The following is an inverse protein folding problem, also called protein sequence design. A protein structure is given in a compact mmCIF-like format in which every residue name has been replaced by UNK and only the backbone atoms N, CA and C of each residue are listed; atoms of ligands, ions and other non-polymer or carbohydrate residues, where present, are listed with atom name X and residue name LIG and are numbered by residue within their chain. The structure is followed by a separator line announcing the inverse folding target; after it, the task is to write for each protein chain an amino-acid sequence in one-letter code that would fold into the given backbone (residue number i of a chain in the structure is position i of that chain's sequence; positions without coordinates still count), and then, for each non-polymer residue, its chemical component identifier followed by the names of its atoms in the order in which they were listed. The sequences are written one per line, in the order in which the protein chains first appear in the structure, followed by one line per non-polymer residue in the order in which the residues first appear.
data_IF_882305404089
#
_entry.id   IF_882305404089
#
_cell.length_a   1.000
_cell.length_b   1.000
_cell.length_c   1.000
_cell.angle_alpha   90.00
_cell.angle_beta   90.00
_cell.angle_gamma   90.00
#
_symmetry.space_group_name_H-M   'P 1'
#
loop_
_entity.id
_entity.type
_entity.pdbx_description
1 polymer ?
#
# COMPACT_ATOMS: atom_id res chain seq x y z
N UNK A 1 -18.50 23.95 -3.74
CA UNK A 1 -17.08 24.17 -4.20
C UNK A 1 -16.94 22.54 -4.55
N UNK A 2 -16.79 21.94 -5.82
CA UNK A 2 -16.15 21.01 -5.87
C UNK A 2 -14.60 20.93 -5.20
N UNK A 3 -14.02 20.00 -4.22
CA UNK A 3 -13.04 20.17 -3.52
C UNK A 3 -11.41 20.12 -4.94
N UNK A 4 -11.02 20.93 -4.73
CA UNK A 4 -9.44 21.21 -5.55
C UNK A 4 -8.85 19.78 -6.10
N UNK A 5 -9.19 18.78 -4.85
CA UNK A 5 -8.38 17.55 -5.01
C UNK A 5 -9.13 16.58 -6.00
N UNK A 6 -9.95 16.81 -6.53
CA UNK A 6 -10.81 16.18 -7.63
C UNK A 6 -10.17 16.53 -9.03
N UNK A 7 -9.80 18.09 -9.37
CA UNK A 7 -9.91 18.44 -10.46
C UNK A 7 -7.83 17.81 -10.69
N UNK A 8 -7.46 17.48 -9.51
CA UNK A 8 -5.89 16.87 -9.87
C UNK A 8 -5.14 15.10 -10.08
N UNK A 9 -6.37 14.64 -10.56
CA UNK A 9 -6.56 12.95 -11.00
C UNK A 9 -5.46 13.17 -12.19
N UNK A 10 -4.35 12.98 -11.95
CA UNK A 10 -3.76 12.20 -13.20
C UNK A 10 -4.29 11.56 -14.25
N UNK A 11 -3.73 12.08 -15.47
CA UNK A 11 -4.55 12.00 -16.81
C UNK A 11 -4.31 10.03 -16.53
N UNK A 12 -5.81 9.73 -17.79
CA UNK A 12 -5.49 7.82 -17.30
C UNK A 12 -4.18 7.58 -17.83
N UNK A 13 -3.04 8.08 -18.46
CA UNK A 13 -2.28 7.26 -19.10
C UNK A 13 -0.92 7.79 -18.17
N UNK A 14 -0.78 8.77 -17.26
CA UNK A 14 -0.01 9.51 -16.62
C UNK A 14 1.42 9.89 -17.39
N UNK A 15 1.94 11.08 -17.46
CA UNK A 15 3.44 11.29 -18.21
C UNK A 15 4.20 11.20 -17.27
N UNK A 16 5.10 10.53 -18.24
CA UNK A 16 6.04 10.06 -17.43
C UNK A 16 7.24 11.52 -16.83
N UNK A 17 7.50 11.46 -15.43
CA UNK A 17 7.95 12.64 -14.94
C UNK A 17 6.60 13.21 -14.39
N UNK A 18 5.81 12.58 -13.78
CA UNK A 18 4.77 13.32 -12.81
C UNK A 18 5.29 12.70 -11.41
N UNK A 19 4.82 14.01 -10.43
CA UNK A 19 4.74 13.46 -8.94
C UNK A 19 4.60 13.03 -8.26
N UNK A 20 3.94 11.46 -9.02
CA UNK A 20 2.37 10.79 -8.47
C UNK A 20 1.78 10.74 -6.76
N UNK A 21 3.38 10.29 -6.41
CA UNK A 21 3.14 10.30 -4.80
C UNK A 21 2.77 11.07 -4.03
N UNK A 22 3.48 12.68 -4.10
CA UNK A 22 3.10 13.78 -4.15
C UNK A 22 1.65 14.19 -4.08
N UNK A 23 1.08 14.38 -5.21
CA UNK A 23 -0.28 14.04 -5.83
C UNK A 23 -1.19 13.47 -5.12
N UNK A 24 -0.87 12.13 -4.52
CA UNK A 24 -1.46 11.02 -4.18
C UNK A 24 -1.91 11.39 -2.53
N UNK A 25 -0.71 11.68 -1.94
CA UNK A 25 -0.41 12.27 -0.84
C UNK A 25 -1.05 13.42 -0.61
N UNK A 26 -1.16 14.31 -1.01
CA UNK A 26 -2.12 15.19 -1.12
C UNK A 26 -3.69 15.77 -1.40
N UNK A 27 -3.86 14.49 -2.31
CA UNK A 27 -5.06 14.02 -2.26
C UNK A 27 -6.15 13.54 -1.56
N UNK A 28 -5.57 12.18 -1.01
CA UNK A 28 -5.78 11.90 0.34
C UNK A 28 -5.64 12.53 1.77
N UNK A 29 -4.43 12.76 1.96
CA UNK A 29 -4.03 14.13 3.23
C UNK A 29 -5.02 15.34 3.22
N UNK A 30 -5.63 15.97 1.94
CA UNK A 30 -6.46 17.65 2.04
C UNK A 30 -7.72 16.91 2.77
N UNK A 31 -8.34 15.93 2.14
CA UNK A 31 -9.68 15.69 2.99
C UNK A 31 -9.32 15.27 4.00
N UNK A 32 -8.74 14.53 4.38
CA UNK A 32 -8.20 14.11 5.86
C UNK A 32 -8.23 15.06 7.09
N UNK A 33 -7.57 16.02 6.78
CA UNK A 33 -7.65 17.15 7.54
C UNK A 33 -9.21 17.66 7.85
N UNK A 34 -9.84 18.04 6.33
CA UNK A 34 -11.10 18.46 7.16
C UNK A 34 -12.17 17.85 8.03
N UNK A 35 -12.14 16.22 7.49
CA UNK A 35 -13.05 15.23 8.76
C UNK A 35 -12.43 15.31 10.09
N UNK A 36 -11.15 15.60 10.17
CA UNK A 36 -10.94 15.46 11.36
C UNK A 36 -10.88 17.20 12.79
N UNK A 37 -11.24 18.26 11.62
CA UNK A 37 -11.79 19.68 12.00
C UNK A 37 -13.69 19.54 12.03
N UNK A 38 -14.17 18.37 11.25
CA UNK A 38 -15.66 18.59 11.96
C UNK A 38 -16.15 17.49 12.69
N UNK A 39 -15.01 16.57 13.24
CA UNK A 39 -15.68 15.61 14.07
C UNK A 39 -15.95 16.06 15.34
N UNK A 40 -14.92 18.01 16.05
CA UNK A 40 -14.84 18.51 16.42
C UNK A 40 -15.68 19.90 17.19
N UNK A 41 -16.97 19.94 15.88
CA UNK A 41 -17.86 20.72 15.36
C UNK A 41 -19.29 20.05 15.72
N UNK A 42 -19.01 19.29 15.40
CA UNK A 42 -20.88 18.11 15.32
C UNK A 42 -20.53 17.87 17.16
N UNK A 43 -21.41 18.76 17.85
CA UNK A 43 -21.84 18.51 19.55
C UNK A 43 -22.81 17.73 19.48
N UNK A 44 -23.00 16.83 18.82
CA UNK A 44 -23.73 15.50 19.16
C UNK A 44 -22.86 14.65 19.66
N UNK A 45 -23.81 13.54 20.48
CA UNK A 45 -23.20 12.51 20.76
C UNK A 45 -22.65 11.14 19.84
N UNK A 46 -21.42 11.83 18.98
CA UNK A 46 -20.71 10.44 18.06
C UNK A 46 -20.57 9.28 19.12
N UNK A 47 -21.22 8.35 18.68
CA UNK A 47 -20.80 6.86 19.48
C UNK A 47 -19.42 6.98 19.34
N UNK A 48 -18.47 6.02 20.33
CA UNK A 48 -17.43 5.73 20.57
C UNK A 48 -16.94 5.25 18.94
N UNK A 49 -17.71 4.50 18.38
CA UNK A 49 -17.61 3.48 17.38
C UNK A 49 -17.39 4.57 16.21
N UNK A 50 -18.64 5.68 16.01
CA UNK A 50 -18.04 6.62 14.97
C UNK A 50 -16.94 7.33 14.63
N UNK A 51 -15.86 7.76 15.81
CA UNK A 51 -14.89 7.98 15.95
C UNK A 51 -13.86 7.35 15.65
N UNK A 52 -14.12 6.11 15.68
CA UNK A 52 -13.01 4.56 15.51
C UNK A 52 -13.35 4.18 13.86
N UNK A 53 -14.18 5.05 13.18
CA UNK A 53 -14.65 4.66 11.63
C UNK A 53 -13.90 5.76 10.72
N UNK A 54 -13.52 7.04 11.57
CA UNK A 54 -13.16 7.63 10.10
C UNK A 54 -11.39 7.52 9.79
N UNK A 55 -10.77 9.01 9.86
CA UNK A 55 -9.10 8.90 9.88
C UNK A 55 -8.32 7.46 11.00
N UNK A 56 -8.69 7.44 11.92
CA UNK A 56 -7.99 6.01 12.67
C UNK A 56 -7.90 5.19 11.58
N UNK A 57 -9.51 4.68 11.51
CA UNK A 57 -8.54 3.58 10.37
C UNK A 57 -8.32 3.68 8.83
N UNK A 58 -7.94 5.18 8.69
CA UNK A 58 -7.60 4.86 7.15
C UNK A 58 -6.02 4.73 7.80
N UNK A 59 -5.79 5.12 8.73
CA UNK A 59 -4.33 5.19 9.81
C UNK A 59 -4.06 3.52 9.56
N UNK A 60 -5.20 3.12 10.12
CA UNK A 60 -4.75 1.44 10.90
C UNK A 60 -4.32 0.84 9.10
N UNK A 61 -5.17 1.06 8.18
CA UNK A 61 -5.16 0.42 7.05
C UNK A 61 -4.00 0.75 6.42
N UNK A 62 -3.62 2.04 6.26
CA UNK A 62 -2.13 2.14 5.54
C UNK A 62 -0.93 1.51 6.62
N UNK A 63 -1.31 1.45 7.63
CA UNK A 63 -0.02 1.64 8.46
C UNK A 63 0.02 -0.45 8.71
N UNK A 64 -1.07 -1.20 7.92
CA UNK A 64 -1.27 -2.30 7.88
C UNK A 64 -1.20 -3.12 9.72
N UNK A 65 -1.96 -2.48 10.51
CA UNK A 65 -1.99 -2.31 11.77
C UNK A 65 -3.12 -3.56 11.53
N UNK A 66 -2.70 -4.74 12.90
CA UNK A 66 -4.20 -5.63 13.49
C UNK A 66 -5.03 -4.76 13.99
N UNK A 67 -6.33 -4.86 13.67
CA UNK A 67 -7.64 -4.16 14.13
C UNK A 67 -7.64 -4.68 15.48
N UNK A 68 -8.53 -3.82 16.86
CA UNK A 68 -8.67 -4.38 17.78
C UNK A 68 -9.91 -4.85 17.79
N UNK A 69 -11.06 -4.89 17.02
CA UNK A 69 -11.80 -5.67 16.68
C UNK A 69 -11.35 -6.97 15.83
N UNK A 70 -10.59 -7.84 15.68
CA UNK A 70 -10.57 -8.81 14.68
C UNK A 70 -11.38 -9.11 14.16
N UNK A 71 -11.76 -9.25 13.29
CA UNK A 71 -12.60 -10.36 12.71
C UNK A 71 -12.29 -11.83 11.84
N UNK A 72 -13.04 -13.09 12.72
CA UNK A 72 -12.56 -14.20 11.70
C UNK A 72 -12.47 -14.90 10.84
N UNK A 73 -11.72 -14.94 10.19
CA UNK A 73 -12.03 -14.86 8.54
C UNK A 73 -11.70 -16.78 8.33
N UNK A 74 -12.76 -17.58 7.41
CA UNK A 74 -12.49 -18.57 6.54
C UNK A 74 -10.80 -18.71 5.99
N UNK A 75 -10.31 -19.94 6.23
CA UNK A 75 -8.60 -19.63 5.44
C UNK A 75 -9.23 -20.86 4.36
N UNK A 76 -10.15 -21.70 4.06
CA UNK A 76 -10.85 -22.60 3.44
C UNK A 76 -12.16 -22.40 2.97
N UNK A 77 -12.33 -22.21 1.83
CA UNK A 77 -14.04 -22.83 1.04
C UNK A 77 -14.60 -23.95 1.99
N UNK A 78 -16.12 -24.13 2.61
CA UNK A 78 -16.57 -25.08 2.95
C UNK A 78 -17.48 -24.78 3.82
N UNK A 79 -18.38 -26.03 4.72
CA UNK A 79 -19.90 -26.06 4.66
C UNK A 79 -19.35 -25.88 6.34
N UNK A 80 -20.07 -24.50 7.43
CA UNK A 80 -20.49 -24.23 8.28
C UNK A 80 -20.79 -24.82 9.26
N UNK A 81 -19.95 -25.36 10.61
CA UNK A 81 -20.99 -26.32 11.59
C UNK A 81 -20.49 -25.31 13.07
N UNK A 82 -21.41 -25.71 13.79
CA UNK A 82 -20.66 -25.34 14.77
C UNK A 82 -20.65 -26.09 16.20
N UNK A 83 -19.64 -25.73 16.91
CA UNK A 83 -19.25 -27.04 17.73
C UNK A 83 -19.29 -26.53 19.23
N UNK A 84 -19.33 -26.83 20.49
CA UNK A 84 -19.08 -26.50 21.66
C UNK A 84 -18.15 -27.37 22.12
N UNK A 85 -16.87 -27.04 22.23
CA UNK A 85 -15.43 -27.53 23.02
C UNK A 85 -15.03 -27.52 23.97
N UNK A 86 -15.12 -27.44 25.15
CA UNK A 86 -14.56 -27.13 26.58
C UNK A 86 -15.54 -25.78 26.97
N UNK A 87 -16.46 -25.80 26.85
CA UNK A 87 -17.13 -24.47 26.65
C UNK A 87 -17.35 -23.47 26.23
N UNK A 88 -16.27 -23.44 25.20
CA UNK A 88 -15.97 -22.49 24.31
C UNK A 88 -16.45 -22.35 22.52
N UNK A 89 -17.36 -21.58 22.03
CA UNK A 89 -18.10 -22.00 20.42
C UNK A 89 -17.21 -21.84 19.55
N UNK A 90 -17.04 -23.02 18.98
CA UNK A 90 -16.01 -23.28 17.43
C UNK A 90 -16.99 -23.11 16.57
N UNK A 91 -16.66 -22.56 15.10
CA UNK A 91 -16.99 -22.42 14.23
C UNK A 91 -16.12 -23.69 13.18
N UNK A 92 -16.71 -24.69 12.97
CA UNK A 92 -15.64 -25.86 11.97
C UNK A 92 -16.31 -25.32 10.59
N UNK A 93 -15.48 -25.32 9.67
CA UNK A 93 -15.48 -25.16 8.06
C UNK A 93 -15.01 -26.59 8.10
N UNK A 94 -16.10 -27.11 7.07
CA UNK A 94 -15.68 -28.71 6.40
C UNK A 94 -15.59 -28.15 4.81
N UNK A 95 -14.47 -28.85 4.10
CA UNK A 95 -14.86 -28.95 2.92
C UNK A 95 -14.84 -30.46 2.78
N UNK A 96 -16.05 -30.38 1.55
CA UNK A 96 -16.19 -31.94 1.31
C UNK A 96 -15.77 -32.11 0.18
N UNK A 97 -15.03 -31.27 -0.67
CA UNK A 97 -14.08 -31.75 -1.25
C UNK A 97 -13.08 -32.03 -1.66
N UNK A 98 -12.02 -31.53 -0.62
CA UNK A 98 -10.88 -31.66 -0.18
C UNK A 98 -10.40 -32.91 0.93
N UNK A 99 -11.43 -32.87 2.00
CA UNK A 99 -11.92 -33.59 3.23
C UNK A 99 -11.81 -32.84 4.47
N UNK A 100 -10.81 -31.21 4.15
CA UNK A 100 -10.06 -30.59 5.22
C UNK A 100 -11.10 -29.69 6.05
N UNK A 101 -10.72 -29.95 6.90
CA UNK A 101 -11.23 -29.52 8.60
C UNK A 101 -10.34 -27.94 9.00
N UNK A 102 -11.06 -26.57 9.33
CA UNK A 102 -10.40 -25.98 10.00
C UNK A 102 -11.50 -25.51 10.97
N UNK A 103 -10.61 -25.64 12.58
CA UNK A 103 -11.79 -24.74 13.64
C UNK A 103 -11.33 -23.55 14.25
N UNK A 104 -11.91 -22.50 14.51
CA UNK A 104 -12.06 -21.35 14.83
C UNK A 104 -13.00 -20.88 15.79
N UNK A 105 -11.73 -20.95 16.88
CA UNK A 105 -12.46 -20.33 18.20
C UNK A 105 -13.13 -18.72 18.28
N UNK A 106 -14.38 -18.47 18.58
CA UNK A 106 -15.50 -17.55 18.46
C UNK A 106 -15.34 -17.13 19.92
N UNK A 107 -14.28 -15.85 20.42
CA UNK A 107 -14.52 -15.55 21.59
C UNK A 107 -15.90 -15.35 22.44
N UNK A 108 -16.01 -15.31 23.37
CA UNK A 108 -17.34 -14.61 23.85
C UNK A 108 -17.73 -13.15 23.67
N UNK A 109 -18.88 -12.92 23.37
CA UNK A 109 -19.39 -11.40 22.93
C UNK A 109 -19.42 -11.38 21.45
N UNK A 110 -18.83 -12.07 20.75
CA UNK A 110 -18.47 -12.16 19.06
C UNK A 110 -20.10 -12.30 18.39
N UNK A 111 -20.23 -11.33 17.82
CA UNK A 111 -21.48 -11.90 17.30
C UNK A 111 -20.94 -12.62 15.89
N UNK A 112 -21.68 -13.74 15.54
CA UNK A 112 -21.23 -14.32 14.62
C UNK A 112 -22.29 -14.08 13.43
N UNK A 113 -21.36 -14.05 12.13
CA UNK A 113 -22.20 -13.48 10.67
C UNK A 113 -22.98 -14.64 9.62
N UNK A 114 -22.49 -15.96 10.11
CA UNK A 114 -22.48 -17.29 8.99
C UNK A 114 -23.64 -17.99 9.96
N UNK A 115 -24.65 -18.96 9.30
CA UNK A 115 -25.76 -19.55 9.76
C UNK A 115 -24.94 -21.16 9.70
N UNK A 116 -25.44 -22.09 10.46
CA UNK A 116 -25.26 -23.53 10.80
C UNK A 116 -25.23 -23.67 9.51
N UNK A 117 -24.57 -24.71 8.92
CA UNK A 117 -25.15 -25.82 7.19
C UNK A 117 -24.96 -24.16 6.06
N UNK A 118 -24.19 -23.36 6.62
CA UNK A 118 -23.91 -22.13 5.32
C UNK A 118 -22.75 -22.34 4.72
N UNK A 119 -22.77 -22.45 3.09
CA UNK A 119 -21.24 -22.68 2.69
C UNK A 119 -20.51 -21.36 2.24
N UNK A 120 -19.43 -21.22 2.26
CA UNK A 120 -18.73 -20.26 2.69
C UNK A 120 -17.48 -20.50 2.37
N UNK A 121 -16.98 -19.58 1.50
CA UNK A 121 -15.32 -19.23 0.56
C UNK A 121 -14.08 -18.88 1.52
N UNK A 122 -13.22 -19.17 0.88
CA UNK A 122 -11.93 -19.02 1.88
C UNK A 122 -12.11 -17.33 1.79
N UNK A 123 -11.51 -16.34 3.05
CA UNK A 123 -11.49 -15.17 3.19
C UNK A 123 -13.10 -14.84 3.75
N UNK A 124 -14.30 -15.44 3.60
CA UNK A 124 -15.41 -14.99 3.79
C UNK A 124 -15.42 -14.38 5.64
N UNK A 125 -16.06 -13.60 6.24
CA UNK A 125 -15.98 -12.92 7.48
C UNK A 125 -17.04 -13.96 8.50
N UNK A 126 -16.59 -14.88 9.40
CA UNK A 126 -17.58 -15.57 10.12
C UNK A 126 -17.68 -14.88 11.34
N UNK A 127 -16.79 -14.02 12.32
CA UNK A 127 -17.67 -13.19 12.82
C UNK A 127 -17.62 -11.40 12.25
N UNK A 128 -17.98 -10.49 13.20
CA UNK A 128 -18.05 -9.44 12.74
C UNK A 128 -16.69 -8.60 13.57
N UNK A 129 -16.59 -7.57 12.94
CA UNK A 129 -15.10 -7.06 12.86
C UNK A 129 -14.14 -6.94 11.91
N UNK A 130 -13.41 -6.04 11.94
CA UNK A 130 -12.51 -5.79 10.76
C UNK A 130 -11.42 -6.46 10.47
N UNK A 131 -10.95 -7.04 9.19
CA UNK A 131 -10.76 -8.04 8.66
C UNK A 131 -9.03 -7.08 8.53
N UNK A 132 -7.90 -8.29 8.79
CA UNK A 132 -6.58 -7.68 9.37
C UNK A 132 -5.86 -8.15 7.56
N UNK A 133 -5.64 -7.30 7.15
CA UNK A 133 -4.92 -7.27 5.66
C UNK A 133 -4.07 -8.45 5.53
N UNK A 134 -2.94 -8.43 6.68
CA UNK A 134 -1.69 -9.70 6.50
C UNK A 134 -2.75 -10.97 5.79
N UNK A 135 -4.18 -11.10 6.95
CA UNK A 135 -4.59 -12.56 6.66
C UNK A 135 -5.08 -12.96 5.36
N UNK A 136 -5.60 -11.50 5.07
CA UNK A 136 -5.90 -11.47 3.02
C UNK A 136 -5.17 -11.92 2.09
N UNK A 137 -3.79 -11.44 2.71
CA UNK A 137 -2.98 -11.52 1.59
C UNK A 137 -2.33 -13.10 1.74
N UNK A 138 -2.47 -14.22 3.15
CA UNK A 138 -2.09 -15.26 2.83
C UNK A 138 -2.96 -16.15 2.36
N UNK A 139 -4.46 -15.75 2.06
CA UNK A 139 -5.54 -16.29 2.00
C UNK A 139 -5.76 -16.56 0.71
N UNK A 140 -5.98 -14.91 0.13
CA UNK A 140 -6.35 -14.93 -0.92
C UNK A 140 -5.48 -14.31 -1.70
N UNK A 141 -4.18 -13.71 -1.54
CA UNK A 141 -3.13 -13.04 -2.31
C UNK A 141 -3.39 -11.80 -2.43
N UNK A 142 -2.18 -11.15 -3.24
CA UNK A 142 -1.64 -10.14 -3.48
C UNK A 142 -3.31 -8.72 -3.83
N UNK A 143 -3.58 -9.84 -4.94
CA UNK A 143 -4.36 -9.16 -5.69
C UNK A 143 -6.17 -8.29 -4.87
N UNK A 144 -6.33 -9.14 -4.22
CA UNK A 144 -7.45 -9.47 -3.29
C UNK A 144 -7.38 -8.34 -1.93
N UNK A 145 -5.95 -8.25 -1.47
CA UNK A 145 -5.57 -7.71 -0.54
C UNK A 145 -5.48 -5.86 -1.10
N UNK A 146 -5.19 -5.63 -1.97
CA UNK A 146 -5.02 -4.42 -3.13
C UNK A 146 -6.82 -4.12 -3.36
N UNK A 147 -7.64 -4.48 -3.51
CA UNK A 147 -8.75 -4.62 -4.09
C UNK A 147 -9.64 -4.27 -2.38
N UNK A 148 -9.35 -4.44 -1.49
CA UNK A 148 -9.60 -4.51 0.19
C UNK A 148 -9.20 -3.78 0.55
N UNK A 149 -8.13 -2.85 0.59
CA UNK A 149 -7.46 -1.95 0.83
C UNK A 149 -7.98 -0.45 0.13
N UNK A 150 -8.37 -0.82 -1.03
CA UNK A 150 -9.01 0.30 -1.80
C UNK A 150 -10.08 0.53 -1.50
N UNK A 151 -11.01 -0.33 -1.33
CA UNK A 151 -12.38 -0.50 -0.96
C UNK A 151 -12.61 -0.07 0.17
N UNK A 152 -11.92 -0.61 1.27
CA UNK A 152 -12.29 -0.19 2.85
C UNK A 152 -11.85 1.32 3.14
N UNK A 153 -10.54 1.88 2.17
CA UNK A 153 -10.19 3.43 2.31
C UNK A 153 -11.61 4.28 1.68
N UNK A 154 -11.82 3.79 0.57
CA UNK A 154 -13.01 4.54 -0.44
C UNK A 154 -14.42 4.50 0.42
N UNK A 155 -14.47 3.76 1.08
CA UNK A 155 -16.06 3.26 2.19
C UNK A 155 -15.90 4.83 3.03
N UNK A 156 -14.59 4.93 3.45
CA UNK A 156 -14.50 5.56 4.89
C UNK A 156 -14.34 6.53 4.07
N UNK A 157 -13.96 7.50 3.34
CA UNK A 157 -13.83 8.67 2.84
C UNK A 157 -15.59 9.15 2.17
N UNK A 158 -16.03 7.94 1.94
CA UNK A 158 -17.45 8.44 1.06
C UNK A 158 -18.54 8.60 2.10
N UNK A 159 -18.48 7.62 3.03
CA UNK A 159 -18.90 7.88 4.21
C UNK A 159 -19.50 9.54 5.31
N UNK A 160 -18.14 9.81 4.78
CA UNK A 160 -17.68 11.20 5.25
C UNK A 160 -18.44 12.71 3.87
N UNK A 161 -19.16 11.77 2.77
CA UNK A 161 -19.29 12.87 1.85
C UNK A 161 -18.17 13.46 0.90
N UNK A 162 -16.54 12.48 0.80
CA UNK A 162 -15.38 12.82 0.07
C UNK A 162 -15.64 11.61 -1.02
N UNK A 163 -14.54 12.16 -2.27
CA UNK A 163 -15.11 11.04 -3.19
C UNK A 163 -13.10 11.66 -3.74
N UNK A 164 -12.44 10.41 -3.70
CA UNK A 164 -11.26 10.01 -3.40
C UNK A 164 -11.08 9.04 -4.91
N UNK A 165 -10.46 9.51 -5.99
CA UNK A 165 -9.76 8.55 -7.12
C UNK A 165 -9.04 7.28 -6.61
N UNK A 166 -9.45 6.37 -7.05
CA UNK A 166 -9.31 5.62 -6.54
C UNK A 166 -7.09 5.29 -6.90
N UNK A 167 -6.68 5.88 -8.20
CA UNK A 167 -5.43 5.99 -8.21
C UNK A 167 -4.53 6.55 -7.29
N UNK A 168 -4.97 7.43 -6.29
CA UNK A 168 -4.13 7.97 -5.39
C UNK A 168 -4.20 6.64 -4.33
N UNK A 169 -5.04 6.30 -4.16
CA UNK A 169 -5.02 5.00 -2.72
C UNK A 169 -3.82 3.48 -3.75
N UNK A 170 -4.51 3.27 -4.98
CA UNK A 170 -3.69 2.77 -5.80
C UNK A 170 -2.17 2.66 -5.54
N UNK A 171 -1.73 3.92 -5.66
CA UNK A 171 -0.16 4.49 -5.89
C UNK A 171 0.38 4.06 -4.41
N UNK A 172 -0.21 4.48 -3.36
CA UNK A 172 0.09 4.01 -2.05
C UNK A 172 0.15 2.66 -1.31
N UNK A 173 -0.84 1.82 -2.15
CA UNK A 173 -1.20 -0.14 -1.52
C UNK A 173 -0.06 -0.53 -2.75
N UNK A 174 0.59 0.12 -3.77
CA UNK A 174 1.22 -0.24 -4.06
C UNK A 174 2.95 -0.58 -3.72
N UNK A 175 3.26 0.81 -2.91
CA UNK A 175 4.59 1.13 -2.51
C UNK A 175 4.24 0.55 -1.21
N UNK A 176 3.25 -0.11 -0.40
CA UNK A 176 2.91 -1.12 0.54
C UNK A 176 3.45 -2.66 0.24
N UNK A 177 2.95 -2.49 -0.94
CA UNK A 177 3.69 -4.22 -1.66
C UNK A 177 4.91 -4.38 -2.18
N UNK A 178 5.62 -3.32 -2.38
CA UNK A 178 6.57 -3.17 -3.25
C UNK A 178 7.68 -4.18 -2.83
N UNK A 179 8.06 -4.52 -1.69
CA UNK A 179 9.12 -5.52 -0.82
C UNK A 179 8.65 -6.51 -0.50
N UNK A 180 9.87 -7.93 -1.31
CA UNK A 180 9.29 -9.46 -0.99
C UNK A 180 10.13 -10.05 -0.23
N UNK A 181 10.04 -10.80 -0.13
CA UNK A 181 11.27 -11.69 1.10
C UNK A 181 11.48 -12.78 0.47
N UNK A 182 12.86 -13.22 0.32
CA UNK A 182 13.25 -14.32 -0.21
C UNK A 182 12.89 -15.49 1.00
N UNK A 183 12.40 -16.50 0.22
CA UNK A 183 12.74 -17.95 1.17
C UNK A 183 13.94 -19.02 0.83
N UNK A 184 14.18 -19.13 -0.64
CA UNK A 184 14.66 -19.85 -0.86
C UNK A 184 15.58 -19.34 -2.08
N UNK A 185 16.98 -18.86 -2.25
CA UNK A 185 17.99 -17.99 -3.68
C UNK A 185 17.77 -18.55 -4.60
N UNK A 186 17.48 -20.29 -4.43
CA UNK A 186 17.86 -20.69 -6.11
C UNK A 186 19.18 -20.26 -6.50
N UNK A 187 19.25 -19.90 -7.64
CA UNK A 187 20.43 -19.82 -8.67
C UNK A 187 21.01 -18.22 -8.38
N UNK A 188 20.02 -17.31 -8.35
CA UNK A 188 19.88 -16.01 -8.41
C UNK A 188 21.07 -15.83 -6.60
N UNK A 189 21.54 -14.34 -7.09
CA UNK A 189 21.99 -13.51 -6.21
C UNK A 189 21.72 -13.57 -4.74
N UNK A 190 20.15 -13.21 -4.79
CA UNK A 190 19.62 -13.18 -3.20
C UNK A 190 19.67 -14.01 -2.01
N UNK A 191 19.86 -13.18 -0.92
CA UNK A 191 19.89 -13.87 0.25
C UNK A 191 18.88 -14.39 0.88
N UNK A 192 18.36 -15.55 1.24
CA UNK A 192 17.27 -16.21 1.95
C UNK A 192 16.82 -15.31 3.30
N UNK A 193 15.88 -15.17 3.28
CA UNK A 193 15.30 -14.29 4.57
C UNK A 193 15.29 -12.66 4.58
N UNK A 194 16.20 -12.00 3.18
CA UNK A 194 16.14 -10.61 3.32
C UNK A 194 15.04 -10.33 2.59
N UNK A 195 14.72 -8.84 2.43
CA UNK A 195 14.09 -8.34 1.59
C UNK A 195 14.42 -7.67 0.59
N UNK A 196 13.71 -7.55 -0.40
CA UNK A 196 13.97 -7.43 -2.06
C UNK A 196 12.89 -6.69 -2.49
N UNK A 197 13.14 -6.05 -3.58
CA UNK A 197 12.47 -5.24 -4.48
C UNK A 197 11.26 -6.35 -5.16
N UNK A 198 10.29 -6.76 -5.40
CA UNK A 198 9.59 -7.45 -6.08
C UNK A 198 9.63 -7.39 -7.75
N UNK A 199 9.88 -5.95 -7.81
CA UNK A 199 10.47 -5.90 -9.74
C UNK A 199 12.16 -6.48 -10.10
N UNK A 200 13.30 -6.08 -9.26
CA UNK A 200 14.32 -6.82 -8.71
C UNK A 200 14.29 -8.31 -9.03
N UNK A 201 13.69 -9.05 -8.25
CA UNK A 201 13.27 -10.51 -8.26
C UNK A 201 12.31 -11.07 -9.19
N UNK A 202 11.93 -10.48 -9.53
CA UNK A 202 10.79 -10.81 -11.08
C UNK A 202 12.24 -10.97 -11.97
N UNK A 203 12.72 -9.82 -12.40
CA UNK A 203 13.73 -9.84 -13.25
C UNK A 203 14.53 -10.47 -13.31
N UNK A 204 15.11 -10.72 -12.12
CA UNK A 204 16.36 -11.99 -12.17
C UNK A 204 15.56 -13.59 -12.08
N UNK A 205 14.69 -13.97 -12.06
CA UNK A 205 14.12 -15.12 -11.85
C UNK A 205 13.69 -14.97 -13.69
N UNK A 206 13.20 -14.18 -14.37
CA UNK A 206 13.02 -14.12 -15.61
C UNK A 206 13.90 -14.81 -16.37
N UNK A 207 15.03 -13.78 -16.22
CA UNK A 207 16.82 -14.29 -16.75
C UNK A 207 16.55 -15.71 -16.46
N UNK A 208 16.79 -16.49 -15.62
CA UNK A 208 16.82 -17.72 -15.04
C UNK A 208 15.96 -18.13 -16.30
N UNK A 209 14.91 -18.08 -16.19
CA UNK A 209 14.11 -19.09 -16.66
C UNK A 209 14.06 -19.21 -18.32
N UNK A 210 14.76 -18.07 -18.57
CA UNK A 210 15.38 -17.99 -20.50
C UNK A 210 16.53 -18.50 -20.29
N UNK A 211 17.71 -18.75 -19.05
CA UNK A 211 18.48 -19.68 -19.31
C UNK A 211 18.71 -21.18 -19.03
N UNK A 212 17.20 -21.26 -18.49
CA UNK A 212 16.73 -22.63 -18.37
C UNK A 212 15.94 -23.09 -19.95
N UNK A 213 15.31 -22.12 -20.09
CA UNK A 213 14.63 -22.71 -21.84
C UNK A 213 15.80 -22.54 -22.95
N UNK A 214 17.08 -22.07 -22.59
CA UNK A 214 18.07 -22.35 -23.56
C UNK A 214 19.24 -23.50 -23.37
N UNK A 215 18.88 -24.04 -22.78
CA UNK A 215 19.38 -26.03 -22.15
C UNK A 215 20.50 -25.67 -21.08
N UNK A 216 20.53 -24.36 -20.17
CA UNK A 216 21.22 -24.46 -19.18
C UNK A 216 20.27 -25.45 -18.22
N UNK A 217 21.15 -27.01 -17.32
CA UNK A 217 20.66 -27.75 -16.68
C UNK A 217 21.04 -27.39 -15.02
N UNK A 218 19.86 -27.57 -14.17
CA UNK A 218 20.31 -27.56 -12.60
C UNK A 218 20.21 -26.06 -11.80
N UNK A 219 19.72 -25.03 -12.81
CA UNK A 219 18.82 -24.03 -12.25
C UNK A 219 17.47 -23.74 -11.77
N UNK A 220 17.78 -22.86 -10.70
CA UNK A 220 16.36 -22.57 -10.02
C UNK A 220 16.08 -21.14 -9.94
N UNK A 221 14.60 -20.99 -10.15
CA UNK A 221 14.20 -19.15 -9.59
C UNK A 221 14.23 -19.25 -8.36
N UNK A 222 14.58 -18.09 -7.70
CA UNK A 222 13.99 -17.72 -6.29
C UNK A 222 12.85 -17.67 -6.12
N UNK A 223 12.45 -18.71 -4.61
CA UNK A 223 11.27 -18.49 -3.71
C UNK A 223 11.44 -17.63 -3.49
N UNK A 224 9.94 -16.79 -3.17
CA UNK A 224 9.53 -15.37 -2.35
C UNK A 224 8.18 -15.29 -1.86
N UNK A 225 8.20 -14.69 -0.71
CA UNK A 225 6.41 -14.39 -0.44
C UNK A 225 6.54 -12.94 -0.53
N UNK A 226 5.52 -12.68 -0.76
CA UNK A 226 4.77 -11.14 -0.96
C UNK A 226 4.39 -10.35 0.29
N UNK A 227 5.32 -9.71 0.48
CA UNK A 227 4.97 -8.57 1.97
C UNK A 227 3.87 -7.49 1.70
N UNK A 228 3.20 -7.47 2.95
CA UNK A 228 2.53 -6.11 3.20
C UNK A 228 3.34 -5.42 4.30
N UNK A 229 3.83 -3.75 4.14
CA UNK A 229 4.43 -3.27 4.69
C UNK A 229 3.26 -2.03 4.99
N UNK A 230 3.25 -1.24 6.41
CA UNK A 230 2.66 -0.29 6.43
C UNK A 230 3.54 0.72 6.03
N UNK A 231 2.65 1.85 5.42
CA UNK A 231 3.48 3.14 4.89
C UNK A 231 4.91 3.72 5.67
N UNK A 232 4.83 3.58 6.55
CA UNK A 232 6.16 3.86 7.90
C UNK A 232 7.44 2.81 7.17
N UNK A 233 6.90 2.05 7.70
CA UNK A 233 7.75 0.81 7.01
C UNK A 233 8.19 0.73 5.89
N UNK A 234 7.49 0.96 4.76
CA UNK A 234 7.92 0.98 3.40
C UNK A 234 8.75 2.22 3.16
N UNK A 235 8.20 3.39 3.73
CA UNK A 235 9.23 4.67 3.20
C UNK A 235 10.43 4.49 4.25
N UNK A 236 10.93 3.89 4.94
CA UNK A 236 11.88 3.23 5.61
C UNK A 236 12.64 2.01 4.67
N UNK A 237 11.88 1.35 4.28
CA UNK A 237 12.46 -0.13 3.15
C UNK A 237 12.92 0.90 1.70
N UNK A 238 12.80 2.04 1.53
CA UNK A 238 13.51 2.37 0.45
C UNK A 238 14.71 2.54 0.41
N UNK A 239 15.28 2.03 -0.92
CA UNK A 239 16.64 1.82 -1.83
C UNK A 239 17.67 3.00 -1.16
N UNK A 240 16.98 4.20 -1.30
CA UNK A 240 17.39 5.59 -0.97
C UNK A 240 17.60 5.88 0.55
N UNK A 241 18.81 5.54 1.14
CA UNK A 241 19.54 5.89 2.68
C UNK A 241 19.13 7.40 3.02
N UNK A 242 19.46 8.62 1.97
CA UNK A 242 19.12 9.69 2.24
C UNK A 242 17.50 9.83 2.52
N UNK A 243 16.86 9.40 1.86
CA UNK A 243 15.61 9.45 1.95
C UNK A 243 14.97 9.31 3.25
N UNK A 244 15.39 8.01 3.46
CA UNK A 244 15.23 7.06 4.60
C UNK A 244 15.52 7.90 5.97
N UNK A 245 16.93 8.66 6.02
CA UNK A 245 17.05 9.09 7.10
C UNK A 245 16.45 10.49 7.47
N UNK A 246 15.85 10.84 6.35
CA UNK A 246 15.36 11.95 6.72
C UNK A 246 13.61 11.75 7.06
N UNK A 247 13.27 11.12 7.34
CA UNK A 247 12.40 10.64 7.30
C UNK A 247 11.69 10.20 9.54
N UNK A 248 12.68 9.12 9.58
CA UNK A 248 12.89 8.56 10.95
C UNK A 248 14.00 7.95 10.78
N UNK A 249 14.47 7.95 12.30
CA UNK A 249 15.84 7.11 12.91
C UNK A 249 16.64 7.29 12.22
N UNK A 250 17.40 8.83 11.90
CA UNK A 250 18.56 8.94 11.26
C UNK A 250 20.09 8.91 11.01
N UNK A 251 20.12 8.60 12.68
CA UNK A 251 21.39 7.97 13.21
C UNK A 251 21.31 6.36 12.50
N UNK A 252 20.65 5.77 12.87
CA UNK A 252 20.60 4.40 12.72
C UNK A 252 20.33 4.11 11.32
N UNK A 253 19.81 4.73 9.79
CA UNK A 253 19.90 4.70 8.91
C UNK A 253 21.32 4.94 8.26
N UNK A 254 21.82 6.05 8.56
CA UNK A 254 22.93 6.73 8.38
C UNK A 254 24.04 5.54 8.91
N UNK A 255 23.89 4.93 10.09
CA UNK A 255 25.03 4.20 10.63
C UNK A 255 25.19 3.17 9.96
N UNK A 256 24.10 2.51 9.47
CA UNK A 256 23.93 1.09 8.60
C UNK A 256 24.28 1.31 7.14
N UNK A 257 24.20 2.45 6.38
CA UNK A 257 24.35 2.61 5.02
C UNK A 257 26.08 3.20 5.10
N UNK A 258 26.55 3.61 6.53
CA UNK A 258 27.77 3.78 6.45
C UNK A 258 28.31 2.33 6.95
N UNK A 259 28.24 1.67 7.40
CA UNK A 259 28.69 0.54 7.73
C UNK A 259 28.76 -0.48 6.17
N UNK A 260 27.80 -0.74 5.73
CA UNK A 260 27.03 -1.57 4.55
C UNK A 260 28.22 -0.73 3.37
N UNK A 261 28.27 0.37 3.10
CA UNK A 261 29.17 1.17 1.78
C UNK A 261 27.86 1.56 0.97
N UNK A 262 26.57 1.74 1.28
CA UNK A 262 26.00 2.07 0.35
C UNK A 262 26.05 2.81 -0.12
N UNK A 263 25.74 3.40 -1.44
CA UNK A 263 25.52 4.19 -2.65
C UNK A 263 24.18 5.03 -2.65
N UNK A 264 23.89 5.79 -2.93
CA UNK A 264 22.40 6.42 -2.98
C UNK A 264 22.13 6.49 -4.37
N UNK A 265 21.15 6.07 -4.78
CA UNK A 265 20.95 5.79 -6.40
C UNK A 265 20.82 7.84 -6.95
N UNK A 266 20.17 8.72 -6.07
CA UNK A 266 19.59 9.63 -6.09
C UNK A 266 18.68 9.74 -7.63
N UNK A 267 17.47 8.28 -7.52
CA UNK A 267 16.51 8.27 -8.34
C UNK A 267 15.20 9.42 -8.04
N UNK A 268 14.94 9.20 -6.77
CA UNK A 268 13.50 9.47 -6.43
C UNK A 268 13.69 10.94 -6.25
N UNK A 269 12.78 11.85 -5.66
CA UNK A 269 12.91 13.33 -5.39
C UNK A 269 13.19 13.96 -4.57
N UNK A 270 13.31 13.01 -3.37
CA UNK A 270 13.28 13.73 -1.56
C UNK A 270 14.95 13.92 -1.20
N UNK A 271 15.66 12.91 -2.02
CA UNK A 271 17.18 12.44 -2.10
C UNK A 271 18.05 13.51 -2.71
N UNK A 272 17.18 14.03 -4.17
CA UNK A 272 17.43 14.95 -4.72
C UNK A 272 17.32 16.35 -4.21
N UNK A 273 16.49 16.67 -3.43
CA UNK A 273 16.05 18.27 -2.98
C UNK A 273 16.83 18.40 -1.67
N UNK A 274 17.00 17.23 -1.33
CA UNK A 274 18.27 17.43 0.06
C UNK A 274 19.45 17.52 -0.62
N UNK A 275 20.26 16.84 -1.31
CA UNK A 275 21.41 17.56 -1.92
C UNK A 275 21.60 19.14 -3.11
N UNK A 276 20.36 19.58 -3.06
CA UNK A 276 20.05 20.58 -3.47
C UNK A 276 19.91 20.14 -5.47
N UNK A 277 19.98 19.31 -5.70
CA UNK A 277 19.62 19.23 -7.45
C UNK A 277 18.22 19.23 -7.87
N UNK A 278 18.37 18.97 -8.91
CA UNK A 278 16.64 19.81 -9.32
C UNK A 278 16.39 17.94 -9.63
N UNK A 279 14.54 18.24 -8.98
CA UNK A 279 14.03 16.82 -8.57
C UNK A 279 13.93 16.01 -10.18
N UNK A 280 13.76 14.73 -10.44
CA UNK A 280 13.68 14.27 -11.27
C UNK A 280 12.00 14.39 -12.04
N UNK A 281 11.64 15.15 -11.90
CA UNK A 281 10.37 15.31 -12.28
C UNK A 281 9.91 16.47 -13.01
N UNK A 282 9.01 17.19 -13.85
CA UNK A 282 8.89 18.23 -14.30
C UNK A 282 10.47 18.70 -15.31
N UNK A 283 10.53 19.60 -15.06
CA UNK A 283 11.67 20.53 -16.01
C UNK A 283 12.61 20.14 -15.71
N UNK A 284 13.26 19.30 -14.33
CA UNK A 284 14.45 18.39 -13.67
C UNK A 284 14.17 17.41 -14.82
N UNK A 285 13.72 16.92 -15.66
CA UNK A 285 13.95 15.85 -15.86
C UNK A 285 14.84 15.86 -17.29
N UNK A 286 16.08 14.50 -17.38
CA UNK A 286 16.93 14.31 -18.17
C UNK A 286 16.66 15.10 -19.88
N UNK A 287 15.35 14.66 -20.19
CA UNK A 287 14.96 15.46 -21.18
C UNK A 287 14.35 16.44 -21.58
N UNK A 288 15.07 17.44 -21.00
CA UNK A 288 14.50 19.04 -20.56
C UNK A 288 16.45 19.29 -20.54
N UNK A 289 17.16 18.60 -20.37
CA UNK A 289 18.67 18.88 -20.36
C UNK A 289 18.98 19.83 -21.74
N UNK A 290 19.72 21.14 -22.09
CA UNK A 290 20.26 21.58 -23.04
C UNK A 290 18.87 22.23 -24.06
N UNK A 291 17.52 22.43 -23.34
CA UNK A 291 16.75 22.96 -23.84
C UNK A 291 17.37 24.47 -23.24
N UNK A 292 17.34 25.30 -24.42
CA UNK A 292 17.77 27.18 -24.38
C UNK A 292 16.21 27.33 -24.50
N UNK A 293 15.84 28.30 -23.62
CA UNK A 293 14.57 29.45 -23.35
C UNK A 293 14.88 30.74 -24.69
N UNK A 294 14.72 30.66 -26.04
CA UNK A 294 14.83 31.90 -26.52
C UNK A 294 13.61 32.86 -25.73
N UNK A 295 13.72 33.98 -24.98
CA UNK A 295 13.04 35.27 -24.83
C UNK A 295 12.93 36.14 -26.19
N UNK A 296 11.66 35.21 -26.46
CA UNK A 296 11.09 36.57 -27.49
C UNK A 296 10.69 37.75 -26.45
N UNK A 297 11.74 38.76 -26.53
CA UNK A 297 11.02 40.00 -25.81
C UNK A 297 10.35 40.62 -26.65
N UNK A 298 9.07 40.77 -26.58
CA UNK A 298 8.33 42.11 -27.55
C UNK A 298 8.26 43.13 -26.99
N UNK A 299 9.26 44.10 -27.37
CA UNK A 299 9.18 45.46 -26.64
C UNK A 299 8.10 46.15 -26.95
N UNK A 300 7.24 46.31 -25.24
CA UNK A 300 5.61 47.47 -25.38
C UNK A 300 6.12 48.09 -26.33
N UNK A 301 5.36 48.31 -27.14
CA UNK A 301 5.24 49.59 -28.10
C UNK A 301 4.86 50.87 -27.13
N UNK A 302 5.47 51.80 -27.41
CA UNK A 302 5.87 53.04 -26.93
C UNK A 302 4.61 53.83 -27.39
N UNK A 303 3.27 53.79 -26.73
CA UNK A 303 2.01 54.29 -27.10
C UNK A 303 2.71 56.10 -27.02
N UNK A 304 2.57 56.64 -28.33
CA UNK A 304 2.81 58.01 -28.19
C UNK A 304 1.17 58.56 -27.81
N UNK A 305 1.77 59.46 -27.21
CA UNK A 305 0.58 60.46 -26.86
C UNK A 305 0.41 61.02 -27.41
N UNK A 306 -1.84 60.92 -27.64
CA UNK A 306 -2.42 61.95 -28.57
C UNK A 306 -2.14 62.86 -27.96
N UNK A 307 -1.88 63.97 -28.73
CA UNK A 307 -2.18 65.49 -29.05
C UNK A 307 -3.90 65.91 -28.98
#
# INVERSE_FOLDING_TARGET
MPSSAAAAAPSPEGTVGEAVGIIAAQSIGEPGTQLTMRTFHTGGVASAEDITQGLPRVEELFEARKPKSLAIISEIDGEVRFEEIKKARHAVVYNKATGEERQYLIPFGFRVNVEEGQVIKAGDKITDGAIYPADILSILGPKAVQNYLISEVQSTYRLQGVDINDKHIEVIVRQMMKKVKIEDSGSTSFMAGQNYDRNEVLYENKMIEERIKNGEEGLKPAKYTQLLLGITKAALATDSFLSAASFQETTRVLTDAAIKGKVDPLVGLKENVIIGKLIPAGTGMHRYNGVELEENYVQPQQVQPLD
#
